data_IF_257083899524
#
_entry.id   IF_257083899524
#
_cell.length_a   1.000
_cell.length_b   1.000
_cell.length_c   1.000
_cell.angle_alpha   90.00
_cell.angle_beta   90.00
_cell.angle_gamma   90.00
#
_symmetry.space_group_name_H-M   'P 1'
#
loop_
_entity.id
_entity.type
_entity.pdbx_description
1 polymer ?
#
# COMPACT_ATOMS: atom_id res chain seq x y z
N UNK A 1 -21.23 7.78 -10.47
CA UNK A 1 -21.06 6.55 -11.75
C UNK A 1 -20.61 5.79 -10.30
N UNK A 2 -21.49 4.83 -10.47
CA UNK A 2 -21.29 3.40 -9.79
C UNK A 2 -20.16 2.66 -10.11
N UNK A 3 -19.06 2.56 -9.14
CA UNK A 3 -17.88 1.99 -9.55
C UNK A 3 -17.92 0.21 -9.09
N UNK A 4 -18.45 -0.11 -10.13
CA UNK A 4 -18.70 -1.92 -9.62
C UNK A 4 -17.69 -2.34 -9.87
N UNK A 5 -17.71 -3.52 -8.64
CA UNK A 5 -16.55 -4.48 -8.26
C UNK A 5 -15.85 -3.66 -6.89
N UNK A 6 -16.08 -2.82 -5.96
CA UNK A 6 -15.82 -2.67 -5.03
C UNK A 6 -16.08 -3.49 -3.94
N UNK A 7 -15.92 -4.37 -3.81
CA UNK A 7 -16.80 -5.35 -2.77
C UNK A 7 -16.19 -4.72 -1.19
N UNK A 8 -16.61 -3.86 -0.78
CA UNK A 8 -15.96 -3.83 0.89
C UNK A 8 -16.13 -5.01 1.45
N UNK A 9 -14.71 -5.63 2.05
CA UNK A 9 -14.08 -6.61 2.81
C UNK A 9 -14.37 -6.00 4.25
N UNK A 10 -14.69 -5.04 4.76
CA UNK A 10 -14.89 -4.21 6.01
C UNK A 10 -15.78 -3.98 6.64
N UNK A 11 -16.42 -4.68 7.51
CA UNK A 11 -17.44 -3.97 8.63
C UNK A 11 -17.13 -3.48 9.72
N UNK A 12 -16.68 -1.99 9.12
CA UNK A 12 -16.97 -0.70 10.25
C UNK A 12 -18.15 -0.79 11.55
N UNK A 13 -18.95 -1.00 10.87
CA UNK A 13 -20.59 -0.81 11.41
C UNK A 13 -20.52 -1.66 12.64
N UNK A 14 -19.68 -2.66 12.84
CA UNK A 14 -19.60 -3.27 14.40
C UNK A 14 -18.60 -2.62 15.64
N UNK A 15 -17.86 -1.79 15.47
CA UNK A 15 -16.62 -1.42 16.29
C UNK A 15 -15.60 -2.22 16.53
N UNK A 16 -15.55 -3.40 15.49
CA UNK A 16 -14.47 -3.90 14.96
C UNK A 16 -13.76 -3.63 13.87
N UNK A 17 -12.41 -3.37 14.10
CA UNK A 17 -11.53 -3.36 12.68
C UNK A 17 -11.62 -4.86 12.60
N UNK A 18 -12.88 -5.35 11.28
CA UNK A 18 -12.62 -6.43 11.04
C UNK A 18 -11.88 -6.58 9.71
N UNK A 19 -10.10 -6.35 9.73
CA UNK A 19 -9.54 -6.12 8.17
C UNK A 19 -8.19 -7.54 8.82
N UNK A 20 -8.24 -8.78 8.49
CA UNK A 20 -7.26 -9.72 8.41
C UNK A 20 -7.08 -10.08 9.97
N UNK A 21 -7.92 -9.51 10.97
CA UNK A 21 -7.77 -9.12 12.38
C UNK A 21 -8.13 -10.92 13.07
N UNK A 22 -8.83 -11.42 12.23
CA UNK A 22 -9.31 -12.97 13.08
C UNK A 22 -8.49 -13.87 11.86
N UNK A 23 -8.32 -13.84 11.13
CA UNK A 23 -7.46 -14.23 10.22
C UNK A 23 -5.70 -14.04 11.41
N UNK A 24 -5.40 -13.33 11.15
CA UNK A 24 -4.24 -13.21 12.45
C UNK A 24 -4.27 -13.66 13.29
N UNK A 25 -4.97 -13.51 14.41
CA UNK A 25 -5.19 -13.70 15.46
C UNK A 25 -5.26 -15.33 15.64
N UNK A 26 -5.66 -16.07 14.71
CA UNK A 26 -6.02 -17.42 14.49
C UNK A 26 -5.11 -18.04 14.03
N UNK A 27 -3.99 -17.38 13.05
CA UNK A 27 -2.80 -18.07 12.52
C UNK A 27 -1.49 -18.11 13.74
N UNK A 28 -1.55 -16.72 14.55
CA UNK A 28 -0.39 -16.43 14.91
C UNK A 28 -0.38 -16.25 16.74
N UNK A 29 -1.85 -16.88 17.15
CA UNK A 29 -2.07 -16.47 18.84
C UNK A 29 -1.48 -15.35 19.16
N UNK A 30 -1.37 -14.15 18.31
CA UNK A 30 -0.24 -13.15 18.99
C UNK A 30 -1.49 -12.39 20.06
N UNK A 31 -0.64 -12.02 21.36
CA UNK A 31 -1.33 -11.29 22.40
C UNK A 31 -1.91 -10.08 21.54
N UNK A 32 -2.73 -9.60 22.48
CA UNK A 32 -3.47 -8.76 22.38
C UNK A 32 -2.87 -6.88 22.61
N UNK A 33 -1.25 -6.94 22.56
CA UNK A 33 -0.25 -6.26 22.91
C UNK A 33 0.59 -6.13 21.39
N UNK A 34 0.30 -6.99 20.87
CA UNK A 34 0.70 -7.20 19.34
C UNK A 34 1.02 -6.03 18.45
N UNK A 35 1.87 -5.69 18.50
CA UNK A 35 1.74 -4.36 17.39
C UNK A 35 1.59 -4.68 16.09
N UNK A 36 1.43 -5.60 15.55
CA UNK A 36 1.22 -6.54 14.51
C UNK A 36 -0.38 -6.37 14.24
N UNK A 37 -1.42 -5.95 15.33
CA UNK A 37 -2.53 -5.80 15.44
C UNK A 37 -2.92 -4.77 14.75
N UNK A 38 -1.68 -3.35 14.39
CA UNK A 38 -1.86 -2.44 13.71
C UNK A 38 -1.99 -2.83 12.08
N UNK A 39 -2.02 -4.04 11.44
CA UNK A 39 -1.46 -4.85 10.47
C UNK A 39 -0.39 -5.36 9.58
N UNK A 40 -0.37 -5.73 8.64
CA UNK A 40 0.94 -5.99 7.66
C UNK A 40 1.10 -5.39 6.37
N UNK A 41 0.34 -4.13 6.40
CA UNK A 41 -0.13 -3.52 5.28
C UNK A 41 1.21 -3.15 4.41
N UNK A 42 2.24 -2.58 5.50
CA UNK A 42 3.80 -2.42 4.81
C UNK A 42 4.17 -3.60 3.88
N UNK A 43 4.78 -4.70 4.57
CA UNK A 43 4.99 -6.18 4.57
C UNK A 43 4.58 -6.84 3.28
N UNK A 44 3.26 -6.67 3.38
CA UNK A 44 2.39 -7.71 2.01
C UNK A 44 2.58 -6.39 0.71
N UNK A 45 2.69 -5.39 1.05
CA UNK A 45 2.85 -4.12 -0.04
C UNK A 45 4.54 -4.45 -0.51
N UNK A 46 5.35 -4.52 0.10
CA UNK A 46 6.56 -4.81 -0.07
C UNK A 46 7.03 -5.92 -0.90
N UNK A 47 6.21 -6.91 -0.56
CA UNK A 47 6.18 -8.36 -0.87
C UNK A 47 5.70 -8.50 -2.72
N UNK A 48 4.54 -7.96 -2.40
CA UNK A 48 4.00 -7.53 -3.86
C UNK A 48 4.66 -7.05 -4.93
N UNK A 49 5.17 -5.81 -4.51
CA UNK A 49 6.51 -4.90 -5.27
C UNK A 49 7.99 -6.02 -5.75
N UNK A 50 8.20 -6.83 -4.83
CA UNK A 50 9.38 -7.58 -5.28
C UNK A 50 9.20 -8.48 -5.62
N UNK A 51 7.89 -9.55 -5.79
CA UNK A 51 7.16 -9.97 -6.72
C UNK A 51 7.11 -10.03 -8.05
N UNK A 52 6.54 -8.40 -8.13
CA UNK A 52 5.98 -7.82 -9.35
C UNK A 52 7.54 -7.73 -10.00
N UNK A 53 8.66 -7.67 -9.72
CA UNK A 53 9.77 -7.28 -10.02
C UNK A 53 10.71 -8.42 -10.42
N UNK A 54 10.40 -9.66 -9.45
CA UNK A 54 11.14 -10.98 -9.90
C UNK A 54 10.29 -12.00 -10.78
N UNK A 55 9.30 -11.66 -10.96
CA UNK A 55 8.24 -12.64 -11.68
C UNK A 55 7.75 -12.44 -12.45
N UNK A 56 8.59 -11.50 -13.52
CA UNK A 56 7.34 -11.05 -14.88
C UNK A 56 6.13 -11.78 -15.09
N UNK A 57 6.54 -13.05 -15.55
CA UNK A 57 5.15 -14.03 -15.43
C UNK A 57 4.10 -14.50 -14.76
N UNK A 58 4.27 -14.00 -13.62
CA UNK A 58 3.50 -14.21 -12.36
C UNK A 58 1.92 -13.54 -12.54
N UNK A 59 1.18 -14.43 -12.71
CA UNK A 59 -0.52 -13.88 -12.73
C UNK A 59 -0.99 -13.47 -11.28
N UNK A 60 -1.94 -12.36 -11.40
CA UNK A 60 -2.61 -11.77 -10.47
C UNK A 60 -2.89 -12.91 -9.49
N UNK A 61 -3.73 -14.57 -9.76
CA UNK A 61 -4.30 -15.15 -8.95
C UNK A 61 -3.20 -15.85 -8.45
N UNK A 62 -1.96 -16.10 -9.00
CA UNK A 62 -0.55 -16.50 -8.43
C UNK A 62 0.17 -15.78 -7.40
N UNK A 63 -0.16 -14.36 -7.81
CA UNK A 63 0.47 -13.35 -6.65
C UNK A 63 -0.75 -13.26 -5.10
N UNK A 64 -1.84 -13.17 -5.86
CA UNK A 64 -3.02 -13.36 -4.51
C UNK A 64 -2.52 -14.76 -3.72
N UNK A 65 -2.35 -15.48 -4.45
CA UNK A 65 -1.95 -16.63 -3.98
C UNK A 65 -0.61 -17.11 -2.70
N UNK A 66 0.08 -16.60 -3.47
CA UNK A 66 1.34 -16.42 -2.30
C UNK A 66 1.44 -15.08 -1.34
N UNK A 67 0.50 -14.34 -1.14
CA UNK A 67 0.41 -13.36 -0.46
C UNK A 67 -1.11 -13.74 0.85
N UNK A 68 -1.69 -14.39 0.33
CA UNK A 68 -2.98 -15.07 1.38
C UNK A 68 -2.04 -16.32 1.86
N UNK A 69 -0.93 -17.06 1.36
CA UNK A 69 -0.51 -18.19 2.06
C UNK A 69 0.18 -18.21 3.26
N UNK A 70 0.44 -18.93 4.05
CA UNK A 70 1.32 -18.86 5.28
C UNK A 70 2.74 -18.49 5.08
N UNK A 71 3.71 -19.22 4.39
CA UNK A 71 4.72 -18.16 3.88
C UNK A 71 4.72 -16.80 3.58
N UNK A 72 3.38 -16.52 3.00
CA UNK A 72 3.01 -14.68 2.90
C UNK A 72 2.91 -13.68 3.61
N UNK A 73 2.15 -14.45 4.21
CA UNK A 73 1.89 -13.60 5.68
C UNK A 73 2.61 -13.84 6.81
N UNK A 74 3.56 -14.65 6.97
CA UNK A 74 4.63 -14.94 7.75
C UNK A 74 5.56 -13.64 6.94
N UNK A 75 5.98 -13.98 6.13
CA UNK A 75 6.99 -13.10 5.22
C UNK A 75 6.57 -11.68 5.59
N UNK A 76 5.33 -11.47 5.94
CA UNK A 76 4.39 -10.21 5.44
C UNK A 76 4.70 -9.37 6.92
N UNK A 77 4.68 -10.66 7.74
CA UNK A 77 4.54 -9.97 9.20
C UNK A 77 6.05 -9.45 9.55
N UNK A 78 7.20 -10.47 9.26
CA UNK A 78 8.21 -10.20 9.66
C UNK A 78 8.67 -9.17 8.87
N UNK A 79 8.16 -8.52 7.53
CA UNK A 79 8.85 -7.50 6.93
C UNK A 79 8.29 -5.69 7.52
N UNK A 80 7.30 -6.45 8.24
CA UNK A 80 6.44 -5.56 8.66
C UNK A 80 7.26 -4.83 10.20
N UNK A 81 7.82 -6.19 11.08
CA UNK A 81 8.26 -6.05 12.06
C UNK A 81 9.75 -5.19 11.70
N UNK A 82 10.63 -5.38 11.07
CA UNK A 82 11.82 -4.52 10.38
C UNK A 82 10.97 -3.10 10.19
N UNK A 83 9.97 -3.06 9.41
CA UNK A 83 9.57 -1.36 9.13
C UNK A 83 9.19 -0.88 10.51
N UNK A 84 8.39 -1.58 11.45
CA UNK A 84 8.05 -0.83 12.91
C UNK A 84 9.37 -0.38 14.32
N UNK A 85 10.36 -1.60 13.74
CA UNK A 85 11.42 -1.41 14.51
C UNK A 85 12.51 -0.48 14.23
N UNK A 86 12.01 0.07 12.70
CA UNK A 86 13.27 0.94 12.34
C UNK A 86 12.88 2.05 12.81
N UNK A 87 14.29 3.14 13.19
CA UNK A 87 14.04 4.26 14.01
C UNK A 87 13.66 5.50 12.52
N UNK A 88 12.45 5.78 13.33
CA UNK A 88 11.87 7.18 12.53
C UNK A 88 12.41 8.29 12.87
N UNK A 89 13.52 9.11 11.78
CA UNK A 89 14.45 9.99 12.02
C UNK A 89 15.08 10.42 11.07
N UNK A 90 15.42 11.81 10.86
CA UNK A 90 15.46 12.81 9.57
C UNK A 90 15.73 14.36 9.75
N UNK A 91 16.28 14.68 9.50
CA UNK A 91 15.87 16.76 8.85
C UNK A 91 15.07 16.77 7.88
N UNK A 92 14.38 15.92 7.31
CA UNK A 92 13.22 16.34 6.54
C UNK A 92 12.18 14.74 6.09
N UNK A 93 11.03 15.10 5.31
CA UNK A 93 10.46 14.02 5.17
C UNK A 93 10.69 13.08 4.62
N UNK A 94 11.55 13.42 3.59
CA UNK A 94 12.41 12.76 2.88
C UNK A 94 13.76 11.65 3.06
N UNK A 95 14.48 11.98 4.69
CA UNK A 95 15.44 11.78 5.26
C UNK A 95 14.07 11.06 6.18
N UNK A 96 13.40 11.22 7.08
CA UNK A 96 12.34 10.46 7.60
C UNK A 96 12.26 8.93 6.71
N UNK A 97 11.47 9.17 5.80
CA UNK A 97 11.16 8.07 5.52
C UNK A 97 11.93 7.10 4.59
N UNK A 98 13.40 7.31 4.33
CA UNK A 98 14.60 6.92 3.70
C UNK A 98 14.66 5.83 4.86
N UNK A 99 14.75 6.47 6.27
CA UNK A 99 15.13 5.42 7.70
C UNK A 99 14.41 5.04 7.76
N UNK A 100 12.97 4.90 8.10
CA UNK A 100 11.91 4.59 8.69
C UNK A 100 11.67 2.93 7.81
N UNK A 101 12.22 3.19 5.93
CA UNK A 101 11.79 2.03 5.31
C UNK A 101 13.48 1.53 4.77
N UNK A 102 14.15 2.06 5.44
CA UNK A 102 15.64 1.44 4.79
C UNK A 102 15.59 -0.30 5.07
N UNK A 103 15.41 -0.29 6.00
CA UNK A 103 16.01 -1.86 6.49
C UNK A 103 14.89 -2.84 6.27
N UNK A 104 13.16 -2.28 5.89
CA UNK A 104 12.84 -3.27 5.32
C UNK A 104 12.49 -3.44 4.01
N UNK A 105 13.14 -2.35 3.45
CA UNK A 105 13.37 -2.05 1.72
C UNK A 105 14.43 -3.27 1.41
N UNK A 106 15.57 -3.04 1.97
CA UNK A 106 16.51 -3.81 2.27
C UNK A 106 16.92 -5.59 2.02
N UNK A 107 15.44 -6.15 2.28
CA UNK A 107 15.02 -7.61 2.67
C UNK A 107 15.05 -7.79 1.48
N UNK A 108 14.54 -6.94 0.30
CA UNK A 108 13.98 -7.32 -1.20
C UNK A 108 14.93 -6.55 -2.29
N UNK A 109 16.09 -5.83 -1.74
CA UNK A 109 17.24 -5.30 -2.83
C UNK A 109 16.69 -4.13 -3.03
N UNK A 110 15.63 -3.33 -2.54
CA UNK A 110 15.41 -2.36 -2.98
C UNK A 110 15.53 -0.76 -2.49
N UNK A 111 15.36 0.42 -2.80
CA UNK A 111 15.39 1.28 -2.15
C UNK A 111 14.69 2.99 -3.00
N UNK A 112 14.59 4.01 -2.18
CA UNK A 112 14.07 4.82 -2.60
C UNK A 112 14.54 5.15 -3.88
N UNK A 113 13.89 5.90 -4.55
CA UNK A 113 14.32 6.94 -6.05
C UNK A 113 13.87 8.58 -5.40
N UNK A 114 15.06 8.85 -5.06
CA UNK A 114 14.69 10.44 -4.59
C UNK A 114 15.31 11.48 -6.32
N UNK A 115 14.12 12.30 -6.34
CA UNK A 115 13.89 13.35 -5.31
C UNK A 115 11.68 12.59 -5.55
N UNK A 116 11.78 11.58 -6.52
CA UNK A 116 10.19 11.28 -6.58
C UNK A 116 9.23 10.71 -5.50
N UNK A 117 9.41 11.73 -4.26
CA UNK A 117 8.66 11.52 -3.25
C UNK A 117 7.52 12.91 -3.84
N UNK A 118 5.79 12.36 -3.60
CA UNK A 118 5.07 12.70 -3.44
C UNK A 118 4.47 13.37 -2.68
N UNK A 119 3.99 14.35 -1.48
CA UNK A 119 3.42 14.21 -0.54
C UNK A 119 2.69 15.14 -0.63
N UNK A 120 1.00 15.40 0.62
CA UNK A 120 0.35 16.43 0.78
C UNK A 120 -0.36 16.31 1.94
N UNK A 121 -0.76 17.40 2.60
CA UNK A 121 -2.29 17.02 3.83
C UNK A 121 -3.24 16.56 2.62
N UNK A 122 -4.14 16.20 3.60
CA UNK A 122 -5.23 15.22 2.81
C UNK A 122 -6.20 16.98 2.21
N UNK A 123 -6.46 16.75 1.01
CA UNK A 123 -7.53 17.62 0.31
C UNK A 123 -8.75 17.57 -0.21
N UNK A 124 -8.56 16.86 -1.17
CA UNK A 124 -10.06 16.42 -1.61
C UNK A 124 -9.69 15.33 -2.26
N UNK A 125 -10.44 13.94 -2.96
CA UNK A 125 -10.46 12.60 -3.36
C UNK A 125 -9.39 13.29 -4.93
N UNK A 126 -9.48 14.32 -5.86
CA UNK A 126 -8.85 14.33 -6.84
C UNK A 126 -7.50 14.91 -6.56
N UNK A 127 -7.22 15.46 -5.61
CA UNK A 127 -6.05 16.41 -5.35
C UNK A 127 -5.35 15.03 -4.84
N UNK A 128 -5.53 14.90 -3.50
CA UNK A 128 -4.68 13.76 -3.42
C UNK A 128 -4.27 11.78 -4.27
N UNK A 129 -5.12 11.88 -5.23
CA UNK A 129 -5.03 10.52 -6.63
C UNK A 129 -4.02 11.62 -7.54
N UNK A 130 -3.93 12.80 -7.72
CA UNK A 130 -2.68 13.69 -8.24
C UNK A 130 -1.35 13.55 -7.55
N UNK A 131 -1.53 13.03 -6.06
CA UNK A 131 -0.47 12.98 -5.25
C UNK A 131 -0.10 11.52 -5.45
N UNK A 132 -0.42 10.64 -5.98
CA UNK A 132 -0.84 9.34 -5.74
C UNK A 132 0.13 8.89 -7.25
N UNK A 133 -0.56 9.70 -8.11
CA UNK A 133 -0.38 9.18 -9.77
C UNK A 133 0.85 9.88 -10.17
N UNK A 134 1.02 11.25 -9.72
CA UNK A 134 2.50 11.78 -9.77
C UNK A 134 3.76 10.79 -10.13
N UNK A 135 4.36 9.68 -8.92
CA UNK A 135 5.45 9.19 -8.76
C UNK A 135 4.85 8.00 -9.78
N UNK A 136 3.38 7.52 -10.17
CA UNK A 136 3.25 6.31 -10.73
C UNK A 136 3.07 6.18 -12.04
N UNK A 137 3.02 7.47 -12.40
CA UNK A 137 2.39 8.17 -13.66
C UNK A 137 3.40 6.89 -15.08
N UNK A 138 4.77 7.49 -14.83
CA UNK A 138 6.05 6.83 -15.95
C UNK A 138 5.97 5.39 -15.63
N UNK A 139 6.02 5.30 -16.93
CA UNK A 139 5.84 3.44 -16.97
C UNK A 139 7.15 3.29 -16.75
N UNK A 140 7.20 1.85 -16.29
CA UNK A 140 7.88 1.25 -15.55
C UNK A 140 8.25 1.49 -14.03
N UNK A 141 7.53 2.44 -13.28
CA UNK A 141 7.47 2.95 -12.04
C UNK A 141 7.11 1.79 -11.25
N UNK A 142 7.31 1.99 -9.59
CA UNK A 142 7.13 0.67 -8.98
C UNK A 142 7.03 1.77 -7.48
N UNK A 143 5.94 1.78 -7.16
CA UNK A 143 5.42 2.80 -6.08
C UNK A 143 5.17 2.40 -4.77
N UNK A 144 5.13 2.68 -3.49
CA UNK A 144 4.70 2.43 -2.25
C UNK A 144 3.88 4.30 -1.83
N UNK A 145 2.71 3.58 -1.81
CA UNK A 145 1.45 4.84 -1.32
C UNK A 145 1.45 4.22 0.18
N UNK A 146 1.73 5.85 1.17
CA UNK A 146 0.85 5.64 2.27
C UNK A 146 -0.43 6.43 2.90
N UNK A 147 -1.12 6.37 3.32
CA UNK A 147 -1.87 7.07 3.73
C UNK A 147 -2.26 7.16 5.02
N UNK A 148 -2.35 8.25 5.95
CA UNK A 148 -2.63 8.59 7.32
C UNK A 148 -4.10 8.50 7.50
N UNK A 149 -4.84 7.43 8.09
CA UNK A 149 -5.72 7.83 8.67
C UNK A 149 -6.56 8.23 9.94
N UNK A 150 -7.69 8.94 9.57
CA UNK A 150 -8.19 9.45 11.51
C UNK A 150 -9.02 8.41 11.58
N UNK A 151 -8.90 7.96 12.61
CA UNK A 151 -9.70 6.41 13.39
C UNK A 151 -10.85 6.93 14.17
N UNK A 152 -11.77 7.15 14.47
CA UNK A 152 -13.36 7.68 15.21
C UNK A 152 -12.99 6.80 16.74
N UNK A 153 -12.39 7.86 17.71
CA UNK A 153 -12.39 7.43 19.15
C UNK A 153 -10.61 7.68 19.24
N UNK A 154 -9.91 7.56 18.47
CA UNK A 154 -8.47 7.77 18.71
C UNK A 154 -7.94 8.92 18.68
N UNK A 155 -6.99 9.13 19.73
CA UNK A 155 -6.27 10.60 19.10
C UNK A 155 -4.86 10.19 18.06
N UNK A 156 -4.92 8.72 17.92
CA UNK A 156 -3.66 8.65 17.39
C UNK A 156 -4.77 7.37 16.03
N UNK A 157 -4.31 7.89 14.58
CA UNK A 157 -4.33 7.66 13.68
C UNK A 157 -3.84 6.30 13.15
N UNK A 158 -4.30 6.09 11.96
CA UNK A 158 -3.12 4.75 11.68
C UNK A 158 -3.03 4.75 10.26
N UNK A 159 -1.60 4.38 10.01
CA UNK A 159 -0.51 4.09 8.59
C UNK A 159 -1.22 3.10 8.09
N UNK A 160 -1.72 3.53 6.75
CA UNK A 160 -1.70 2.58 5.66
C UNK A 160 -1.00 2.37 4.34
N UNK A 161 -0.56 0.96 3.77
CA UNK A 161 0.05 1.17 3.09
C UNK A 161 -0.27 0.31 1.79
N UNK A 162 -0.01 1.15 0.35
CA UNK A 162 -0.20 0.34 -0.75
C UNK A 162 1.04 0.07 -1.46
N UNK A 163 0.55 -0.45 -2.48
CA UNK A 163 1.85 -0.64 -3.67
C UNK A 163 1.29 -0.67 -4.89
N UNK A 164 2.10 0.10 -5.96
CA UNK A 164 1.59 0.26 -7.36
C UNK A 164 2.43 0.01 -8.38
N UNK A 165 2.29 -0.78 -9.02
CA UNK A 165 2.94 -0.88 -10.93
C UNK A 165 2.76 0.03 -11.91
N UNK A 166 3.20 0.54 -12.91
CA UNK A 166 2.81 1.36 -14.11
C UNK A 166 3.62 0.37 -15.42
N UNK A 167 2.95 -0.56 -16.19
CA UNK A 167 3.59 -1.07 -17.29
C UNK A 167 3.87 -0.48 -18.31
N UNK A 168 4.84 -0.71 -19.22
CA UNK A 168 5.40 -0.08 -20.37
C UNK A 168 4.23 -0.20 -21.48
N UNK A 169 3.24 -1.17 -21.28
CA UNK A 169 2.59 -1.60 -22.59
C UNK A 169 3.56 -2.91 -23.20
N UNK A 170 2.68 -3.06 -24.72
CA UNK A 170 3.32 -3.73 -25.57
C UNK A 170 3.07 -3.09 -26.89
N UNK A 171 3.94 -3.42 -27.79
CA UNK A 171 3.74 -2.96 -29.01
C UNK A 171 2.00 -3.27 -29.66
N UNK A 172 1.87 -2.20 -30.00
CA UNK A 172 0.17 -2.29 -30.08
C UNK A 172 -0.58 -1.96 -28.81
N UNK A 173 -0.14 -2.25 -27.58
CA UNK A 173 -1.26 -2.47 -26.87
C UNK A 173 -1.08 -1.50 -25.55
N UNK A 174 -1.79 -0.76 -24.92
CA UNK A 174 -1.75 0.35 -23.91
C UNK A 174 -1.08 -0.12 -22.66
N UNK A 175 -0.27 0.87 -21.77
CA UNK A 175 -0.16 0.23 -20.37
C UNK A 175 -0.99 0.03 -19.24
N UNK A 176 -0.86 -0.46 -18.65
CA UNK A 176 -1.64 -0.74 -17.42
C UNK A 176 -0.73 0.00 -16.18
N UNK A 177 -2.05 0.22 -15.40
CA UNK A 177 -1.70 0.29 -14.16
C UNK A 177 -1.99 -0.40 -13.13
N UNK A 178 -1.05 -1.16 -11.87
CA UNK A 178 -1.16 -2.19 -11.56
C UNK A 178 -1.59 -1.46 -9.84
N UNK A 179 -2.68 -1.38 -9.12
CA UNK A 179 -2.32 -1.43 -8.05
C UNK A 179 -3.19 -2.04 -6.68
N UNK A 180 -2.10 -2.26 -5.77
CA UNK A 180 -2.02 -3.59 -4.41
C UNK A 180 -2.59 -3.09 -3.31
N UNK A 181 -3.45 -3.29 -2.61
CA UNK A 181 -3.92 -2.85 -1.69
C UNK A 181 -4.25 -4.03 -0.67
N UNK A 182 -3.24 -4.24 -0.11
CA UNK A 182 -3.56 -5.23 1.19
C UNK A 182 -5.09 -6.05 1.63
N UNK A 183 -5.72 -4.98 2.09
CA UNK A 183 -7.07 -4.79 2.16
C UNK A 183 -8.05 -4.99 0.86
N UNK A 184 -7.86 -4.93 -0.25
CA UNK A 184 -8.90 -5.27 -1.19
C UNK A 184 -8.47 -5.83 -2.47
N UNK A 185 -6.79 -6.61 -2.33
CA UNK A 185 -6.33 -7.26 -3.48
C UNK A 185 -5.98 -6.31 -4.31
N UNK A 186 -5.34 -7.16 -5.52
CA UNK A 186 -4.80 -6.43 -6.77
C UNK A 186 -5.66 -5.90 -7.76
N UNK A 187 -5.51 -4.63 -8.33
CA UNK A 187 -6.35 -4.48 -9.14
C UNK A 187 -5.58 -3.93 -10.46
N UNK A 188 -6.25 -4.71 -11.75
CA UNK A 188 -5.93 -3.93 -12.88
C UNK A 188 -6.63 -2.60 -13.41
N UNK A 189 -5.79 -1.68 -14.03
CA UNK A 189 -6.46 -0.59 -14.40
C UNK A 189 -5.83 0.06 -16.29
N UNK A 190 -6.72 0.72 -16.79
CA UNK A 190 -5.81 1.31 -18.05
C UNK A 190 -4.97 2.62 -17.59
N UNK A 191 -4.08 2.49 -17.98
CA UNK A 191 -3.07 3.79 -17.87
C UNK A 191 -4.06 5.26 -17.73
N UNK A 192 -4.70 5.18 -18.88
CA UNK A 192 -5.98 6.36 -18.94
C UNK A 192 -6.92 6.59 -17.91
N UNK A 193 -6.86 5.70 -16.99
CA UNK A 193 -8.09 5.58 -15.93
C UNK A 193 -7.64 5.50 -14.98
N UNK A 194 -5.94 5.77 -14.80
CA UNK A 194 -5.37 5.26 -13.52
C UNK A 194 -5.71 6.27 -12.49
N UNK A 195 -6.05 7.92 -12.41
CA UNK A 195 -5.95 8.90 -11.75
C UNK A 195 -7.12 8.77 -11.09
N UNK A 196 -8.89 8.51 -12.42
CA UNK A 196 -9.45 8.89 -12.08
C UNK A 196 -9.91 6.95 -11.19
N UNK A 197 -8.99 6.10 -11.30
CA UNK A 197 -9.47 5.29 -10.19
C UNK A 197 -8.90 5.58 -8.48
N UNK A 198 -7.43 5.81 -8.85
CA UNK A 198 -6.83 6.37 -7.13
C UNK A 198 -7.93 6.93 -6.74
N UNK A 199 -8.64 8.26 -7.64
CA UNK A 199 -9.70 9.02 -6.67
C UNK A 199 -11.11 8.27 -5.88
N UNK A 200 -11.15 7.23 -6.79
CA UNK A 200 -12.73 6.48 -6.23
C UNK A 200 -12.21 5.83 -5.25
N UNK A 201 -10.74 5.32 -5.19
CA UNK A 201 -10.11 4.42 -3.92
C UNK A 201 -9.99 5.62 -2.61
N UNK A 202 -9.50 6.81 -2.88
CA UNK A 202 -9.29 7.84 -1.82
C UNK A 202 -10.66 8.00 -1.25
N UNK A 203 -11.72 8.27 -2.18
CA UNK A 203 -12.74 8.33 -1.68
C UNK A 203 -13.94 7.16 -0.58
N UNK A 204 -13.18 6.16 -1.24
CA UNK A 204 -13.81 4.91 -0.60
C UNK A 204 -12.92 4.67 1.08
N UNK A 205 -11.68 5.11 1.08
CA UNK A 205 -11.18 4.89 2.41
C UNK A 205 -11.47 6.03 3.07
N UNK A 206 -11.32 7.55 2.62
CA UNK A 206 -11.89 8.79 3.22
C UNK A 206 -13.84 8.87 4.17
N UNK A 207 -14.54 8.47 2.74
CA UNK A 207 -15.68 7.89 3.35
C UNK A 207 -16.06 6.62 4.24
N UNK A 208 -15.17 5.68 4.61
CA UNK A 208 -15.22 4.67 5.45
C UNK A 208 -14.71 4.94 6.68
N UNK A 209 -13.58 5.76 7.16
CA UNK A 209 -12.86 6.35 7.98
C UNK A 209 -13.29 7.68 8.41
N UNK A 210 -12.71 8.05 9.53
CA UNK A 210 -13.26 9.61 10.03
C UNK A 210 -12.43 10.45 9.18
N UNK A 211 -11.98 10.09 7.73
CA UNK A 211 -11.11 10.81 6.81
C UNK A 211 -9.41 10.47 7.04
N UNK A 212 -9.00 10.65 6.03
CA UNK A 212 -7.54 10.68 5.82
C UNK A 212 -7.09 12.33 5.99
N UNK A 213 -5.77 11.93 6.81
CA UNK A 213 -5.06 13.66 6.90
C UNK A 213 -3.99 13.82 6.43
N UNK A 214 -3.43 12.74 5.24
CA UNK A 214 -2.19 12.80 5.11
C UNK A 214 -1.80 11.75 3.82
N UNK A 215 -1.15 11.83 2.76
CA UNK A 215 -1.04 10.93 1.74
C UNK A 215 0.67 10.99 1.52
N UNK A 216 1.15 10.31 1.53
CA UNK A 216 2.88 9.96 0.35
C UNK A 216 2.61 9.16 -0.67
N UNK A 217 3.22 9.22 -1.87
CA UNK A 217 4.03 7.99 -2.37
C UNK A 217 5.60 8.27 -2.88
N UNK A 218 6.07 6.85 -3.06
CA UNK A 218 7.56 6.85 -2.91
C UNK A 218 8.17 5.93 -4.29
N UNK A 219 8.84 6.46 -5.24
CA UNK A 219 9.06 5.51 -6.34
C UNK A 219 9.94 4.81 -5.80
N UNK A 220 10.39 3.30 -5.89
CA UNK A 220 11.03 2.18 -5.36
C UNK A 220 12.03 1.86 -6.86
N UNK A 221 13.09 1.49 -6.60
CA UNK A 221 14.07 0.96 -7.65
C UNK A 221 14.60 -0.57 -7.05
N UNK A 222 15.27 -1.27 -7.65
CA UNK A 222 16.18 -2.08 -7.51
C UNK A 222 17.69 -1.20 -6.77
N UNK A 223 18.49 -1.72 -5.88
CA UNK A 223 19.81 -1.72 -5.69
C UNK A 223 20.30 -2.67 -6.68
#
# INVERSE_FOLDING_TARGET
>A
MHVDGFKKTFALDQGAVLSNDQVFQALYNAPLTDDKRGGICCGLSLIWLARRMMFHNESAEQRAAALVSMPGFSWGGKTQDIHNASPASGSGWADYLETMLSEALRVYVLRLVRPTISDGAHSNAAGDAAIMWAPARPAGSYVLHYIWLDMPGSANGCGHWTASYTSHGSFGRAGHFYHFDPNMGEHRVSTSDAETYLAGWVQAYDSGFSGIRYLCSVELTRN
#
